data_IF_147197650489
#
_entry.id   IF_147197650489
#
_cell.length_a   1.000
_cell.length_b   1.000
_cell.length_c   1.000
_cell.angle_alpha   90.00
_cell.angle_beta   90.00
_cell.angle_gamma   90.00
#
_symmetry.space_group_name_H-M   'P 1'
#
loop_
_entity.id
_entity.type
_entity.pdbx_description
1 polymer ?
#
# COMPACT_ATOMS: atom_id res chain seq x y z
N UNK A 1 -1.04 4.83 -7.36
CA UNK A 1 0.73 4.61 -8.26
C UNK A 1 1.02 5.45 -8.76
N UNK A 2 1.21 6.69 -8.24
CA UNK A 2 1.73 7.95 -8.89
C UNK A 2 1.22 8.32 -10.19
N UNK A 3 0.35 8.20 -10.54
CA UNK A 3 -0.05 8.61 -11.70
C UNK A 3 -0.05 7.71 -12.99
N UNK A 4 0.58 6.37 -12.76
CA UNK A 4 0.79 5.13 -13.89
C UNK A 4 -0.60 4.51 -14.45
N UNK A 5 -0.49 4.60 -15.50
CA UNK A 5 -2.19 4.14 -16.24
C UNK A 5 -3.21 5.65 -16.00
N UNK A 6 -2.78 6.12 -15.61
CA UNK A 6 -3.74 7.23 -15.73
C UNK A 6 -3.04 9.04 -16.57
N UNK A 7 -1.91 9.47 -16.01
CA UNK A 7 -1.14 10.08 -17.14
C UNK A 7 -0.23 10.05 -18.03
N UNK A 8 0.17 8.56 -17.72
CA UNK A 8 1.32 8.18 -18.46
C UNK A 8 1.02 6.32 -18.64
N UNK A 9 1.63 5.88 -19.21
CA UNK A 9 1.80 4.37 -19.51
C UNK A 9 1.87 3.49 -18.01
N UNK A 10 0.81 2.19 -18.04
CA UNK A 10 1.13 1.17 -16.81
C UNK A 10 2.62 0.64 -16.83
N UNK A 11 1.95 -0.53 -16.14
CA UNK A 11 3.15 -1.24 -15.53
C UNK A 11 3.30 -2.65 -16.83
N UNK A 12 2.04 -2.59 -17.39
CA UNK A 12 2.19 -4.24 -17.89
C UNK A 12 2.32 -4.20 -19.60
N UNK A 13 3.88 -3.65 -19.68
CA UNK A 13 5.28 -3.59 -20.71
C UNK A 13 6.33 -3.81 -20.15
N UNK A 14 7.14 -4.30 -20.87
CA UNK A 14 8.74 -4.56 -20.56
C UNK A 14 9.08 -3.20 -20.31
N UNK A 15 8.52 -2.01 -20.61
CA UNK A 15 9.86 -1.24 -20.05
C UNK A 15 8.66 0.01 -20.13
N UNK A 16 8.71 1.01 -18.72
CA UNK A 16 7.78 1.78 -18.73
C UNK A 16 8.74 3.51 -18.19
N UNK A 17 8.52 4.54 -18.47
CA UNK A 17 8.72 5.99 -18.01
C UNK A 17 8.54 6.48 -17.10
N UNK A 18 8.91 6.74 -15.82
CA UNK A 18 8.33 6.94 -14.65
C UNK A 18 8.81 8.33 -14.04
N UNK A 19 8.76 9.44 -13.36
CA UNK A 19 9.50 10.02 -12.55
C UNK A 19 10.19 9.62 -11.93
N UNK A 20 11.51 10.22 -11.44
CA UNK A 20 12.06 9.80 -10.99
C UNK A 20 12.37 9.79 -9.56
N UNK A 21 11.08 11.03 -8.92
CA UNK A 21 10.97 11.22 -7.36
C UNK A 21 9.93 9.50 -7.04
N UNK A 22 9.34 9.19 -8.08
CA UNK A 22 8.74 7.92 -8.00
C UNK A 22 9.36 6.77 -7.53
N UNK A 23 10.72 6.47 -7.94
CA UNK A 23 11.09 5.30 -7.72
C UNK A 23 12.11 5.56 -6.09
N UNK A 24 12.22 4.50 -5.77
CA UNK A 24 12.52 4.29 -4.77
C UNK A 24 13.65 3.03 -4.32
N UNK A 25 14.79 3.14 -3.67
CA UNK A 25 15.24 2.09 -3.25
C UNK A 25 14.82 1.09 -2.11
N UNK A 26 14.98 0.10 -2.55
CA UNK A 26 14.21 -1.21 -1.61
C UNK A 26 15.28 -2.64 -1.87
N UNK A 27 15.39 -2.62 -0.43
CA UNK A 27 15.84 -3.93 -0.21
C UNK A 27 14.89 -5.36 0.49
N UNK A 28 14.63 -6.04 -0.12
CA UNK A 28 14.26 -7.48 0.07
C UNK A 28 14.43 -8.88 0.04
N UNK A 29 13.81 -9.76 0.77
CA UNK A 29 14.04 -11.27 0.43
C UNK A 29 12.75 -11.83 0.10
N UNK A 30 11.73 -10.99 -0.36
CA UNK A 30 10.85 -11.17 -1.17
C UNK A 30 11.07 -11.94 -2.67
N UNK A 31 10.51 -13.11 -2.97
CA UNK A 31 10.24 -12.64 -4.71
C UNK A 31 9.57 -11.82 -5.35
N UNK A 32 10.29 -11.86 -7.16
CA UNK A 32 9.78 -10.67 -7.28
C UNK A 32 8.26 -10.53 -7.76
N UNK A 33 7.79 -11.18 -7.49
CA UNK A 33 5.97 -11.53 -8.03
C UNK A 33 5.45 -11.37 -6.28
N UNK A 34 5.92 -11.79 -5.18
CA UNK A 34 5.51 -11.09 -4.51
C UNK A 34 5.52 -9.76 -3.88
N UNK A 35 6.95 -9.34 -4.15
CA UNK A 35 7.02 -7.89 -4.05
C UNK A 35 6.66 -6.86 -4.64
N UNK A 36 6.27 -6.91 -5.71
CA UNK A 36 5.32 -6.66 -6.69
C UNK A 36 4.02 -6.50 -6.25
N UNK A 37 3.16 -7.32 -5.48
CA UNK A 37 1.76 -7.07 -5.50
C UNK A 37 1.96 -5.85 -4.13
N UNK A 38 3.43 -6.07 -3.16
CA UNK A 38 3.12 -4.87 -1.56
C UNK A 38 2.83 -3.78 -2.39
N UNK A 39 3.31 -2.82 -2.66
CA UNK A 39 3.02 -1.03 -3.12
C UNK A 39 1.66 -1.13 -3.43
N UNK A 40 1.22 -1.61 -4.28
CA UNK A 40 -0.17 -1.76 -5.29
C UNK A 40 -1.59 -1.66 -4.11
N UNK A 41 -1.71 -2.74 -3.19
CA UNK A 41 -2.08 -2.48 -2.55
C UNK A 41 -1.77 -1.52 -1.07
N UNK A 42 -0.73 -1.60 -0.31
CA UNK A 42 -0.40 -1.25 0.44
C UNK A 42 -0.28 0.69 1.06
N UNK A 43 -0.09 1.18 -0.34
CA UNK A 43 0.30 2.13 -0.44
C UNK A 43 -1.04 2.92 -0.02
N UNK A 44 -2.03 2.74 -0.98
CA UNK A 44 -3.23 3.14 -0.53
C UNK A 44 -3.65 2.83 1.05
N UNK A 45 -4.03 1.59 1.25
CA UNK A 45 -4.10 1.36 2.96
C UNK A 45 -3.00 2.65 3.91
N UNK A 46 -1.66 2.31 4.05
CA UNK A 46 -1.02 3.18 4.53
C UNK A 46 -1.52 4.57 4.53
N UNK A 47 -1.62 5.53 3.52
CA UNK A 47 -1.94 6.93 3.28
C UNK A 47 -3.41 6.88 3.79
N UNK A 48 -4.29 6.13 3.80
CA UNK A 48 -5.34 5.81 4.56
C UNK A 48 -5.35 6.15 5.96
N UNK A 49 -4.69 5.01 6.16
CA UNK A 49 -4.11 4.75 7.92
C UNK A 49 -4.00 6.15 8.29
N UNK A 50 -3.17 7.08 8.07
CA UNK A 50 -2.19 8.20 8.34
C UNK A 50 -3.25 8.96 8.37
N UNK A 51 -3.97 8.98 6.97
CA UNK A 51 -4.48 10.84 7.19
C UNK A 51 -6.06 10.32 8.13
N UNK A 52 -6.26 9.56 8.79
CA UNK A 52 -7.20 8.95 9.47
C UNK A 52 -6.57 9.67 11.06
N UNK A 53 -5.46 9.73 11.54
CA UNK A 53 -4.98 10.05 12.55
C UNK A 53 -5.24 9.51 13.90
N UNK A 54 -5.17 8.06 13.95
CA UNK A 54 -6.20 7.33 14.74
C UNK A 54 -4.90 7.60 16.14
N UNK A 55 -5.67 7.18 17.09
CA UNK A 55 -4.83 7.62 18.60
C UNK A 55 -5.26 5.97 19.17
N UNK A 56 -4.32 5.65 20.34
CA UNK A 56 -4.73 4.40 21.00
C UNK A 56 -6.02 4.49 21.72
N UNK A 57 -6.89 3.33 21.54
CA UNK A 57 -8.14 3.39 22.09
C UNK A 57 -9.16 3.61 21.06
N UNK A 58 -9.03 3.90 19.64
CA UNK A 58 -10.01 3.69 18.58
C UNK A 58 -10.94 3.06 17.82
N UNK A 59 -11.96 3.11 17.65
CA UNK A 59 -12.53 1.69 17.20
C UNK A 59 -12.33 2.18 15.64
N UNK A 60 -11.67 1.17 14.97
CA UNK A 60 -12.03 0.74 13.79
C UNK A 60 -12.94 0.15 13.05
N UNK A 61 -13.60 0.71 12.05
CA UNK A 61 -14.30 -0.74 10.62
C UNK A 61 -14.23 -0.35 9.85
N UNK A 62 -13.59 -1.54 9.25
CA UNK A 62 -13.34 -1.87 7.61
C UNK A 62 -14.04 -2.98 7.02
N UNK A 63 -14.66 -1.76 5.89
CA UNK A 63 -15.53 -2.64 5.08
C UNK A 63 -15.11 -3.01 4.08
N UNK A 64 -15.41 -4.32 3.33
CA UNK A 64 -14.30 -5.32 2.58
C UNK A 64 -13.06 -5.82 3.41
N UNK A 65 -12.94 -5.98 4.55
CA UNK A 65 -11.75 -6.37 5.12
C UNK A 65 -11.20 -7.58 4.73
N UNK A 66 -12.15 -8.54 4.17
CA UNK A 66 -11.16 -9.64 3.04
C UNK A 66 -10.46 -9.11 1.39
N UNK A 67 -10.83 -7.47 1.50
CA UNK A 67 -9.96 -7.36 -0.15
C UNK A 67 -8.90 -7.06 0.03
N UNK A 68 -7.93 -6.79 -1.03
CA UNK A 68 -7.03 -6.51 -0.89
C UNK A 68 -6.58 -5.20 -0.11
N UNK A 69 -6.91 -4.04 -0.35
CA UNK A 69 -7.08 -3.17 0.25
C UNK A 69 -7.35 -3.29 1.82
N UNK A 70 -8.40 -3.68 2.22
CA UNK A 70 -9.09 -3.76 3.43
C UNK A 70 -8.19 -5.02 4.40
N UNK A 71 -7.20 -6.13 3.62
CA UNK A 71 -6.96 -7.03 4.14
C UNK A 71 -5.60 -6.10 4.57
N UNK A 72 -4.67 -5.22 3.81
CA UNK A 72 -3.64 -4.60 4.10
C UNK A 72 -3.78 -3.59 4.77
N UNK A 73 -4.90 -2.61 5.13
CA UNK A 73 -4.94 -1.55 5.99
C UNK A 73 -5.37 -2.73 7.19
N UNK A 74 -6.05 -3.61 7.66
CA UNK A 74 -5.99 -4.62 8.63
C UNK A 74 -5.09 -4.45 9.44
N UNK A 75 -4.29 -4.82 8.50
CA UNK A 75 -2.66 -5.47 8.99
C UNK A 75 -1.69 -4.37 9.56
N UNK A 76 -1.55 -3.42 8.99
CA UNK A 76 -1.39 -2.29 9.09
C UNK A 76 -1.76 -1.66 10.50
N UNK A 77 -3.06 -1.31 10.65
CA UNK A 77 -3.93 -1.15 11.76
C UNK A 77 -3.36 -1.79 13.40
N UNK A 78 -3.29 -3.14 12.88
CA UNK A 78 -3.31 -3.71 13.74
C UNK A 78 -1.72 -4.28 14.24
N UNK A 79 -0.33 -3.72 13.50
CA UNK A 79 0.48 -3.78 13.71
C UNK A 79 1.15 -2.38 14.39
N UNK A 80 0.28 -1.42 14.24
CA UNK A 80 0.90 -0.36 14.71
C UNK A 80 -0.28 0.55 16.27
N UNK A 81 -1.33 -0.12 16.00
CA UNK A 81 -1.82 -0.08 17.09
C UNK A 81 -2.40 -1.79 17.70
N UNK A 82 -1.25 -2.69 17.90
CA UNK A 82 -1.75 -3.72 18.91
C UNK A 82 -2.43 -3.48 20.01
N UNK A 83 -3.75 -4.23 20.16
CA UNK A 83 -4.77 -4.74 20.96
C UNK A 83 -3.65 -4.98 22.12
N UNK A 84 -3.97 -4.57 23.47
CA UNK A 84 -3.65 -5.41 24.64
C UNK A 84 -3.96 -6.75 24.87
#
# INVERSE_FOLDING_TARGET
MGEMGWAFDGSYAEYVLVPNEQIFPVETDLSWEEFAAVPETYFTAYDSMLQLRLEDGDRVLVRGAASGVGLAFTKLVKAKYPQP
#
